data_IF_145193871203
#
_entry.id   IF_145193871203
#
_cell.length_a   1.000
_cell.length_b   1.000
_cell.length_c   1.000
_cell.angle_alpha   90.00
_cell.angle_beta   90.00
_cell.angle_gamma   90.00
#
_symmetry.space_group_name_H-M   'P 1'
#
loop_
_entity.id
_entity.type
_entity.pdbx_description
1 polymer ?
#
# COMPACT_ATOMS: atom_id res chain seq x y z
N UNK A 1 33.75 3.89 -6.09
CA UNK A 1 33.45 2.86 -6.79
C UNK A 1 32.69 1.69 -5.89
N UNK A 2 33.04 1.41 -4.75
CA UNK A 2 32.17 0.76 -3.74
C UNK A 2 30.83 1.34 -3.39
N UNK A 3 30.77 2.27 -2.56
CA UNK A 3 29.40 2.93 -2.64
C UNK A 3 27.84 3.17 -3.66
N UNK A 4 28.95 3.24 -5.34
CA UNK A 4 27.73 2.91 -6.38
C UNK A 4 27.32 1.55 -6.73
N UNK A 5 28.13 0.70 -6.53
CA UNK A 5 28.10 -0.96 -6.38
C UNK A 5 26.91 -0.84 -5.39
N UNK A 6 27.30 -0.89 -4.25
CA UNK A 6 26.37 -0.62 -3.03
C UNK A 6 24.62 -0.31 -3.24
N UNK A 7 24.76 0.86 -4.22
CA UNK A 7 23.55 1.63 -4.62
C UNK A 7 22.88 0.65 -5.45
N UNK A 8 23.54 0.20 -6.69
CA UNK A 8 23.05 -0.45 -7.64
C UNK A 8 22.64 -1.79 -6.87
N UNK A 9 23.14 -2.26 -6.02
CA UNK A 9 22.76 -3.77 -5.48
C UNK A 9 21.41 -3.53 -4.46
N UNK A 10 21.69 -2.42 -3.74
CA UNK A 10 20.04 -2.26 -2.95
C UNK A 10 19.00 -1.97 -4.00
N UNK A 11 19.26 -0.59 -4.65
CA UNK A 11 18.06 -0.80 -5.76
C UNK A 11 17.38 -1.77 -6.40
N UNK A 12 18.52 -3.06 -7.27
CA UNK A 12 18.16 -4.21 -7.43
C UNK A 12 17.48 -5.01 -6.77
N UNK A 13 17.73 -5.19 -5.45
CA UNK A 13 17.21 -6.07 -4.56
C UNK A 13 15.89 -5.93 -4.26
N UNK A 14 15.47 -3.80 -3.74
CA UNK A 14 14.42 -3.47 -3.80
C UNK A 14 13.44 -3.40 -5.03
N UNK A 15 13.91 -3.55 -6.03
CA UNK A 15 12.90 -4.01 -7.20
C UNK A 15 13.09 -5.05 -7.27
N UNK A 16 13.61 -5.92 -7.07
CA UNK A 16 13.64 -7.82 -7.26
C UNK A 16 12.00 -7.92 -6.04
N UNK A 17 12.47 -7.69 -5.16
CA UNK A 17 11.20 -8.03 -3.97
C UNK A 17 10.35 -7.02 -3.99
N UNK A 18 10.05 -5.89 -4.50
CA UNK A 18 8.56 -5.42 -5.43
C UNK A 18 8.16 -5.89 -6.23
N UNK A 19 8.85 -6.53 -7.29
CA UNK A 19 8.28 -6.99 -8.69
C UNK A 19 7.93 -8.68 -8.19
N UNK A 20 8.68 -9.26 -7.09
CA UNK A 20 7.89 -10.35 -6.51
C UNK A 20 6.75 -10.19 -5.75
N UNK A 21 6.71 -9.37 -5.11
CA UNK A 21 5.35 -9.43 -4.24
C UNK A 21 4.44 -8.99 -5.39
N UNK A 22 4.26 -7.85 -6.43
CA UNK A 22 3.40 -7.37 -7.24
C UNK A 22 3.15 -9.16 -7.85
N UNK A 23 4.05 -9.51 -8.34
CA UNK A 23 3.51 -10.74 -9.07
C UNK A 23 2.58 -12.01 -8.05
N UNK A 24 3.01 -11.90 -6.94
CA UNK A 24 2.66 -13.28 -5.98
C UNK A 24 1.21 -12.45 -5.48
N UNK A 25 1.19 -11.13 -4.98
CA UNK A 25 0.02 -10.16 -4.83
C UNK A 25 -1.01 -10.65 -6.09
N UNK A 26 -0.31 -9.89 -7.58
CA UNK A 26 -1.66 -10.03 -8.56
C UNK A 26 -2.04 -11.25 -9.15
N UNK A 27 -1.06 -12.28 -8.83
CA UNK A 27 -2.00 -13.80 -8.60
C UNK A 27 -2.99 -14.47 -7.52
N UNK A 28 -2.63 -13.82 -6.74
CA UNK A 28 -3.62 -14.09 -5.68
C UNK A 28 -4.80 -12.56 -6.29
N UNK A 29 -5.18 -11.71 -6.27
CA UNK A 29 -5.66 -10.87 -7.02
C UNK A 29 -6.61 -11.85 -8.50
N UNK A 30 -5.82 -12.64 -8.99
CA UNK A 30 -6.23 -13.26 -10.30
C UNK A 30 -7.18 -14.33 -9.52
N UNK A 31 -7.25 -14.80 -8.54
CA UNK A 31 -7.43 -16.09 -8.05
C UNK A 31 -9.08 -15.58 -7.36
N UNK A 32 -9.14 -14.40 -6.42
CA UNK A 32 -10.10 -13.35 -6.11
C UNK A 32 -11.21 -13.26 -7.44
N UNK A 33 -10.44 -12.76 -8.19
CA UNK A 33 -11.12 -12.14 -9.73
C UNK A 33 -11.93 -13.64 -10.20
N UNK A 34 -11.28 -14.63 -10.27
CA UNK A 34 -12.02 -15.81 -11.24
C UNK A 34 -12.64 -16.73 -10.32
N UNK A 35 -12.47 -16.58 -8.95
CA UNK A 35 -13.25 -17.54 -8.02
C UNK A 35 -14.19 -16.69 -7.05
N UNK A 36 -15.23 -16.20 -7.24
CA UNK A 36 -16.16 -15.28 -6.29
C UNK A 36 -16.58 -15.96 -4.84
N UNK A 37 -15.90 -17.31 -4.30
CA UNK A 37 -16.27 -18.04 -3.30
C UNK A 37 -15.89 -17.19 -1.86
N UNK A 38 -16.47 -16.89 -1.39
CA UNK A 38 -16.34 -16.20 0.22
C UNK A 38 -15.04 -16.71 1.00
N UNK A 39 -14.71 -17.76 1.16
CA UNK A 39 -13.49 -18.78 1.40
C UNK A 39 -12.45 -18.47 0.93
N UNK A 40 -12.77 -18.31 -0.83
CA UNK A 40 -11.31 -18.00 -1.52
C UNK A 40 -10.71 -16.69 -1.36
N UNK A 41 -11.92 -15.85 -1.38
CA UNK A 41 -11.94 -14.25 -1.25
C UNK A 41 -10.99 -14.04 -0.31
N UNK A 42 -11.05 -14.37 1.11
CA UNK A 42 -10.74 -14.15 2.48
C UNK A 42 -9.43 -15.07 2.79
N UNK A 43 -8.95 -15.87 2.51
CA UNK A 43 -8.07 -16.58 2.27
C UNK A 43 -6.84 -15.70 1.18
N UNK A 44 -6.93 -15.74 -0.20
CA UNK A 44 -6.41 -15.18 -0.85
C UNK A 44 -6.04 -13.88 -0.34
N UNK A 45 -6.33 -12.85 0.38
CA UNK A 45 -6.38 -11.78 0.92
C UNK A 45 -5.48 -11.55 2.02
N UNK A 46 -5.74 -12.85 3.14
CA UNK A 46 -4.90 -13.13 4.24
C UNK A 46 -3.51 -13.20 3.73
N UNK A 47 -3.02 -14.02 2.10
CA UNK A 47 -1.90 -14.65 1.67
C UNK A 47 -1.26 -13.36 1.19
N UNK A 48 -2.49 -12.33 0.59
CA UNK A 48 -2.20 -11.21 -0.24
C UNK A 48 -1.64 -10.04 1.13
N UNK A 49 -1.90 -10.20 1.87
CA UNK A 49 -1.44 -9.10 3.64
C UNK A 49 -0.52 -9.56 3.82
N UNK A 50 -0.06 -10.82 4.18
CA UNK A 50 1.12 -11.86 4.41
C UNK A 50 2.23 -11.33 3.69
N UNK A 51 2.28 -11.33 2.40
CA UNK A 51 3.43 -11.53 1.01
C UNK A 51 3.64 -9.52 1.26
N UNK A 52 2.42 -8.83 1.41
CA UNK A 52 2.91 -7.35 1.68
C UNK A 52 3.73 -7.13 2.88
N UNK A 53 3.35 -8.18 4.33
CA UNK A 53 4.05 -8.04 5.10
C UNK A 53 5.19 -7.87 5.10
N UNK A 54 5.77 -9.24 4.27
CA UNK A 54 6.98 -9.67 3.97
C UNK A 54 7.92 -8.75 3.21
N UNK A 55 7.15 -8.12 2.06
CA UNK A 55 7.92 -7.53 1.61
C UNK A 55 8.37 -6.11 2.33
N UNK A 56 6.73 -5.56 3.43
CA UNK A 56 7.58 -4.43 4.14
C UNK A 56 8.67 -4.57 5.68
N UNK A 57 8.80 -6.05 5.73
CA UNK A 57 9.87 -6.52 6.66
C UNK A 57 11.18 -6.59 5.93
N UNK A 58 11.34 -6.98 4.59
CA UNK A 58 12.30 -6.80 3.69
C UNK A 58 13.02 -5.69 3.45
N UNK A 59 12.07 -4.81 2.97
CA UNK A 59 12.22 -3.43 3.17
C UNK A 59 12.32 -2.46 3.79
N UNK A 60 12.51 -2.90 5.89
CA UNK A 60 12.86 -2.43 6.43
C UNK A 60 13.81 -2.69 7.20
N UNK A 61 14.64 -4.52 7.25
CA UNK A 61 15.66 -4.71 7.05
C UNK A 61 16.47 -4.44 5.62
N UNK A 62 16.48 -3.84 4.43
CA UNK A 62 17.16 -3.58 3.77
C UNK A 62 17.71 -1.44 4.32
N UNK A 63 16.69 -0.81 4.83
CA UNK A 63 16.55 0.50 4.92
C UNK A 63 17.58 0.56 5.56
N UNK A 64 17.72 -0.42 7.50
CA UNK A 64 18.51 -0.75 8.76
C UNK A 64 19.58 -1.04 8.19
N UNK A 65 19.98 -1.71 7.19
CA UNK A 65 21.53 -2.54 7.15
C UNK A 65 22.06 -1.38 6.23
N UNK A 66 21.34 -1.03 5.17
CA UNK A 66 22.40 0.22 4.13
C UNK A 66 22.14 1.15 4.41
N UNK A 67 21.50 1.96 5.64
CA UNK A 67 21.47 3.22 6.21
C UNK A 67 21.77 3.34 7.48
N UNK A 68 22.17 4.23 8.33
CA UNK A 68 22.67 4.17 9.55
C UNK A 68 21.24 5.21 9.89
N UNK A 69 19.85 4.53 10.12
CA UNK A 69 18.51 5.13 10.59
C UNK A 69 18.80 5.22 11.91
N UNK A 70 18.66 6.58 12.52
CA UNK A 70 17.68 6.36 14.10
C UNK A 70 15.91 6.57 13.92
N UNK A 71 15.13 5.64 13.80
CA UNK A 71 14.03 5.83 14.12
C UNK A 71 13.42 6.56 15.29
N UNK A 72 12.59 7.49 15.36
CA UNK A 72 11.84 8.39 16.42
C UNK A 72 10.49 8.29 15.76
N UNK A 73 9.81 7.03 16.82
CA UNK A 73 8.68 6.88 16.50
C UNK A 73 7.80 7.25 17.94
N UNK A 74 6.96 8.32 18.21
CA UNK A 74 6.28 8.49 19.19
C UNK A 74 4.57 7.88 19.55
N UNK A 75 4.51 7.75 20.42
CA UNK A 75 3.45 7.34 20.86
C UNK A 75 2.46 5.73 20.14
N UNK A 76 1.39 5.78 20.13
CA UNK A 76 0.94 4.51 19.06
C UNK A 76 0.62 2.94 20.17
N UNK A 77 0.53 3.00 21.55
CA UNK A 77 0.67 1.97 23.24
C UNK A 77 -0.78 1.83 22.80
N UNK A 78 -1.85 2.64 22.29
CA UNK A 78 -3.14 1.92 21.88
C UNK A 78 -3.82 2.01 20.94
N UNK A 79 -2.61 1.33 19.54
CA UNK A 79 -2.89 1.28 18.29
C UNK A 79 -2.81 -0.86 18.69
N UNK A 80 -3.88 -1.42 17.72
CA UNK A 80 -4.46 -2.52 17.72
C UNK A 80 -4.38 -3.34 16.46
N UNK A 81 -3.56 -4.38 16.07
CA UNK A 81 -3.73 -5.00 14.67
C UNK A 81 -5.41 -5.51 14.41
N UNK A 82 -5.97 -5.00 15.69
CA UNK A 82 -7.57 -5.67 15.50
C UNK A 82 -8.91 -5.07 14.80
N UNK A 83 -7.99 -3.65 14.68
CA UNK A 83 -9.09 -2.60 14.95
C UNK A 83 -8.42 -1.33 13.94
N UNK A 84 -9.67 -1.42 12.40
CA UNK A 84 -9.41 0.00 11.96
C UNK A 84 -9.09 1.06 11.88
N UNK A 85 -8.13 2.04 11.11
CA UNK A 85 -7.98 3.22 11.72
C UNK A 85 -7.47 3.66 10.29
N UNK A 86 -8.27 4.94 10.37
CA UNK A 86 -7.50 6.17 9.31
C UNK A 86 -6.70 6.58 9.25
N UNK A 87 -5.52 6.35 8.95
CA UNK A 87 -4.14 6.88 8.84
C UNK A 87 -3.96 8.07 7.82
N UNK A 88 -3.41 9.14 8.73
CA UNK A 88 -3.28 10.70 7.76
C UNK A 88 -1.60 10.34 8.08
N UNK A 89 -1.06 11.10 7.14
CA UNK A 89 0.46 11.52 6.84
C UNK A 89 0.27 12.79 5.90
N UNK A 90 1.75 13.48 6.27
CA UNK A 90 1.91 14.67 5.29
C UNK A 90 2.63 13.79 4.01
N UNK A 91 2.90 13.76 3.48
CA UNK A 91 3.58 13.02 1.61
C UNK A 91 4.64 14.35 1.37
N UNK A 92 6.04 13.11 1.84
CA UNK A 92 7.40 14.22 1.27
C UNK A 92 7.83 13.03 -0.12
N UNK A 93 7.60 12.17 -0.20
CA UNK A 93 7.56 10.81 -1.10
C UNK A 93 7.31 9.88 -1.65
N UNK A 94 7.35 9.42 -2.26
CA UNK A 94 7.44 8.10 -3.02
C UNK A 94 7.59 6.95 -2.10
N UNK A 95 8.84 7.16 -1.77
CA UNK A 95 9.07 6.38 0.22
C UNK A 95 8.44 6.20 1.04
N UNK A 96 7.24 7.19 1.18
CA UNK A 96 6.39 7.22 2.49
C UNK A 96 5.92 5.56 2.56
N UNK A 97 5.03 5.23 1.45
CA UNK A 97 4.56 4.01 1.26
C UNK A 97 5.25 2.85 2.03
N UNK A 98 6.46 3.09 1.70
CA UNK A 98 7.31 1.57 2.20
C UNK A 98 8.00 2.07 3.71
N UNK A 99 7.87 3.10 3.95
CA UNK A 99 8.85 3.68 5.31
C UNK A 99 7.20 3.35 6.23
N UNK A 100 5.95 4.07 6.19
CA UNK A 100 5.05 3.60 6.93
C UNK A 100 4.26 2.12 7.25
N UNK A 101 4.51 1.34 5.94
CA UNK A 101 4.31 -0.34 6.17
C UNK A 101 4.92 -0.57 6.80
N UNK A 102 6.73 -0.76 6.33
CA UNK A 102 7.39 -1.34 7.38
C UNK A 102 7.72 -0.96 8.52
N UNK A 103 7.17 0.34 9.02
CA UNK A 103 7.46 0.53 10.75
C UNK A 103 5.85 0.01 11.54
N UNK A 104 4.65 0.43 10.56
CA UNK A 104 3.80 0.34 10.93
C UNK A 104 2.87 -1.39 10.93
N UNK A 105 3.87 -2.62 9.96
CA UNK A 105 3.12 -3.84 10.00
C UNK A 105 2.60 -4.74 10.99
N UNK A 106 3.50 -4.61 11.99
CA UNK A 106 3.28 -5.07 13.39
C UNK A 106 2.55 -4.39 14.52
N UNK A 107 1.70 -3.02 14.22
CA UNK A 107 1.56 -2.57 15.12
C UNK A 107 -0.38 -2.56 14.88
N UNK A 108 -0.45 -2.04 13.36
CA UNK A 108 -1.53 -2.17 12.48
C UNK A 108 -2.36 -3.12 11.91
N UNK A 109 -3.66 -3.50 11.11
CA UNK A 109 -3.48 -3.72 10.34
C UNK A 109 -2.96 -3.20 8.94
N UNK A 110 -2.57 -4.53 8.27
CA UNK A 110 -1.94 -4.20 6.68
C UNK A 110 -2.30 -2.88 6.11
N UNK A 111 -1.58 -1.60 6.42
CA UNK A 111 -1.91 -0.60 5.72
C UNK A 111 -2.71 -0.65 4.58
N UNK A 112 -3.93 0.08 4.13
CA UNK A 112 -4.35 0.41 3.00
C UNK A 112 -4.39 1.70 2.73
N UNK A 113 -3.57 2.33 0.93
CA UNK A 113 -3.97 3.71 0.45
C UNK A 113 -4.55 3.94 -0.13
N UNK A 114 -4.68 4.99 -0.48
CA UNK A 114 -5.13 5.81 -1.46
C UNK A 114 -4.51 6.27 -2.47
N UNK A 115 -4.99 5.27 -3.87
CA UNK A 115 -4.22 5.03 -5.08
C UNK A 115 -4.89 6.01 -6.06
N UNK A 116 -3.81 6.49 -6.85
CA UNK A 116 -4.75 7.22 -7.82
C UNK A 116 -5.27 6.32 -8.92
N UNK A 117 -6.43 6.47 -9.64
CA UNK A 117 -6.70 6.04 -10.50
C UNK A 117 -6.01 5.25 -11.61
N UNK A 118 -5.54 6.25 -12.70
CA UNK A 118 -4.10 6.12 -13.28
C UNK A 118 -3.16 4.63 -12.96
N UNK A 119 -3.08 4.30 -11.59
CA UNK A 119 -2.06 2.74 -10.98
C UNK A 119 -2.71 1.74 -11.38
N UNK A 120 -4.56 1.79 -11.73
CA UNK A 120 -5.20 0.98 -12.05
C UNK A 120 -4.61 0.10 -13.07
N UNK A 121 -3.99 0.94 -14.19
CA UNK A 121 -3.63 0.41 -16.13
C UNK A 121 -2.42 0.05 -15.64
N UNK A 122 -1.05 0.41 -14.67
CA UNK A 122 0.66 -0.19 -14.63
C UNK A 122 0.14 -1.38 -14.24
N UNK A 123 0.72 -2.44 -15.34
CA UNK A 123 0.89 -3.85 -15.08
C UNK A 123 1.26 -4.30 -13.80
N UNK A 124 0.60 -5.20 -13.47
CA UNK A 124 1.01 -6.05 -12.68
C UNK A 124 0.37 -4.70 -10.52
N UNK A 125 0.84 -3.52 -11.04
CA UNK A 125 0.64 -2.71 -9.85
C UNK A 125 -0.62 -2.26 -9.80
N UNK A 126 -1.53 -2.41 -10.57
CA UNK A 126 -3.17 -2.20 -10.39
C UNK A 126 -3.92 -3.42 -9.82
N UNK A 127 -3.52 -4.80 -10.34
CA UNK A 127 -4.10 -5.62 -10.07
C UNK A 127 -3.44 -6.34 -8.49
N UNK A 128 -2.45 -5.96 -8.24
CA UNK A 128 -2.01 -6.03 -6.88
C UNK A 128 -2.25 -5.49 -5.74
N UNK A 129 -2.54 -4.15 -6.06
CA UNK A 129 -3.08 -3.29 -5.28
C UNK A 129 -4.61 -3.17 -5.38
N UNK A 130 -5.53 -3.72 -6.05
CA UNK A 130 -6.68 -4.63 -6.49
C UNK A 130 -6.73 -5.77 -4.91
N UNK A 131 -6.07 -6.63 -5.13
CA UNK A 131 -5.77 -7.83 -5.18
C UNK A 131 -5.76 -7.63 -3.13
N UNK A 132 -4.39 -6.75 -3.43
CA UNK A 132 -4.60 -5.97 -1.48
C UNK A 132 -5.70 -5.25 -1.07
N UNK A 133 -7.10 -4.66 -1.95
CA UNK A 133 -7.76 -4.07 -1.30
C UNK A 133 -7.65 -2.73 -1.37
N UNK A 134 -7.26 -2.39 -1.99
CA UNK A 134 -6.31 -0.67 -2.19
C UNK A 134 -7.67 -0.01 -2.63
N UNK A 135 -7.97 1.01 -2.20
CA UNK A 135 -9.21 1.86 -2.75
C UNK A 135 -8.29 2.84 -3.50
N UNK A 136 -8.82 2.94 -5.04
CA UNK A 136 -8.58 3.76 -5.87
C UNK A 136 -9.38 5.29 -5.84
N UNK A 137 -8.40 6.23 -5.81
CA UNK A 137 -9.53 7.69 -6.13
C UNK A 137 -9.33 8.25 -7.18
N UNK A 138 -10.43 9.25 -7.89
CA UNK A 138 -10.54 9.69 -9.04
C UNK A 138 -10.31 11.17 -8.40
N UNK A 139 -9.04 11.92 -8.69
CA UNK A 139 -8.89 13.51 -8.17
C UNK A 139 -9.71 14.21 -9.60
N UNK A 140 -10.15 15.45 -9.31
CA UNK A 140 -10.35 16.14 -10.45
C UNK A 140 -9.81 16.93 -10.38
N UNK A 141 -9.39 17.45 -11.60
CA UNK A 141 -8.59 19.05 -11.49
C UNK A 141 -9.16 20.65 -10.87
N UNK A 142 -8.71 21.49 -10.38
CA UNK A 142 -9.29 22.57 -10.01
C UNK A 142 -10.06 23.50 -10.85
N UNK A 143 -9.52 23.13 -12.41
CA UNK A 143 -10.83 24.14 -13.27
C UNK A 143 -12.10 22.92 -13.64
N UNK A 144 -11.49 21.68 -13.58
CA UNK A 144 -12.94 20.63 -13.57
C UNK A 144 -13.68 20.81 -12.59
N UNK A 145 -13.39 21.21 -11.25
CA UNK A 145 -14.28 21.18 -9.94
C UNK A 145 -15.19 23.08 -10.14
N UNK A 146 -14.29 23.74 -10.57
CA UNK A 146 -15.12 24.81 -11.18
C UNK A 146 -16.46 25.04 -12.15
N UNK A 147 -16.29 24.36 -13.20
CA UNK A 147 -16.99 23.78 -14.03
C UNK A 147 -18.49 22.74 -13.72
N UNK A 148 -17.68 22.28 -12.65
CA UNK A 148 -18.60 20.85 -11.90
C UNK A 148 -18.85 20.57 -10.41
N UNK A 149 -19.28 21.84 -9.97
CA UNK A 149 -19.43 22.12 -8.63
C UNK A 149 -19.92 20.88 -7.29
N UNK A 150 -20.78 20.20 -8.01
CA UNK A 150 -21.68 19.29 -7.75
C UNK A 150 -21.03 17.78 -7.36
N UNK A 151 -19.64 17.88 -8.16
CA UNK A 151 -18.56 16.78 -7.90
C UNK A 151 -17.29 17.18 -6.49
N UNK A 152 -17.14 18.11 -5.96
CA UNK A 152 -16.60 18.44 -4.91
C UNK A 152 -16.01 17.48 -4.00
N UNK A 153 -17.15 16.49 -3.70
CA UNK A 153 -17.56 15.54 -2.83
C UNK A 153 -16.70 14.35 -3.06
N UNK A 154 -16.68 14.15 -4.16
CA UNK A 154 -16.57 12.95 -4.90
C UNK A 154 -15.29 11.91 -4.20
N UNK A 155 -14.16 12.86 -3.49
CA UNK A 155 -13.19 12.17 -3.23
C UNK A 155 -13.69 11.64 -1.52
N UNK A 156 -14.30 12.56 -0.85
CA UNK A 156 -14.70 12.28 0.50
C UNK A 156 -15.88 10.87 0.44
N UNK A 157 -16.67 11.12 -0.28
CA UNK A 157 -17.89 9.49 -0.87
C UNK A 157 -17.05 8.45 -0.89
N UNK A 158 -15.67 8.81 -1.96
CA UNK A 158 -15.09 7.85 -1.79
C UNK A 158 -13.98 6.99 -0.97
N UNK A 159 -13.68 7.84 0.07
CA UNK A 159 -12.89 7.81 1.32
C UNK A 159 -14.45 7.01 2.24
N UNK A 160 -15.62 7.95 2.12
CA UNK A 160 -16.54 7.24 3.27
C UNK A 160 -16.83 5.50 2.62
N UNK A 161 -17.00 5.14 1.43
CA UNK A 161 -17.19 4.03 1.11
C UNK A 161 -16.60 3.03 0.93
N UNK A 162 -15.06 3.61 1.03
CA UNK A 162 -13.63 2.27 1.00
C UNK A 162 -13.95 1.87 2.65
N UNK A 163 -14.12 3.31 3.65
CA UNK A 163 -14.08 2.70 5.14
C UNK A 163 -14.98 2.22 5.58
N UNK A 164 -16.07 1.89 5.18
CA UNK A 164 -17.19 0.76 5.27
C UNK A 164 -17.34 -0.43 5.18
N UNK A 165 -16.30 -1.00 4.20
CA UNK A 165 -15.53 -2.30 4.13
C UNK A 165 -14.88 -2.67 5.30
N UNK A 166 -14.27 -1.55 6.04
CA UNK A 166 -13.27 -1.77 7.14
C UNK A 166 -13.84 -1.31 8.49
N UNK A 167 -15.36 -1.02 8.80
CA UNK A 167 -16.13 -1.05 9.89
C UNK A 167 -16.50 -2.73 10.32
#
# INVERSE_FOLDING_TARGET
MLDNLRMVLNVLFVTINTAMTAFTVSFFGLIKLILPISIVQKSCTRLANFTFWCWASLNLWMLNVNNDIEWQVEGGKDISTKQWYLMMSNHLSWADIVILSSILKDKMPMTKFFLKHELLYVPFVGLACWGLDMPFMRRHSREFLIRNPERRNDDFDAINKACTKFK
#
